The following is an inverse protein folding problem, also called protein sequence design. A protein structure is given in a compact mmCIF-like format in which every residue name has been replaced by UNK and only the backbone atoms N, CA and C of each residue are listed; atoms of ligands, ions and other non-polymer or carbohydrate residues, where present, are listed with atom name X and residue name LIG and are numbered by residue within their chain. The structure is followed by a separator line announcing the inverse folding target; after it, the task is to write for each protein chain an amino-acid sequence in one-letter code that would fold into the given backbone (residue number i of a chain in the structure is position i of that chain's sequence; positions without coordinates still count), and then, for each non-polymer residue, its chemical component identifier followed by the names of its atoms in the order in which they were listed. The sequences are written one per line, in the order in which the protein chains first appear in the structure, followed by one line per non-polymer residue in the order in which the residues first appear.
data_IF_524593912766
#
_entry.id   IF_524593912766
#
_cell.length_a   1.000
_cell.length_b   1.000
_cell.length_c   1.000
_cell.angle_alpha   90.00
_cell.angle_beta   90.00
_cell.angle_gamma   90.00
#
_symmetry.space_group_name_H-M   'P 1'
#
loop_
_entity.id
_entity.type
_entity.pdbx_description
1 polymer ?
#
# COMPACT_ATOMS: atom_id res chain seq x y z
N UNK A 1 0.93 2.20 9.37
CA UNK A 1 1.88 0.83 9.19
C UNK A 1 1.26 -0.47 9.29
N UNK A 2 1.31 -1.11 7.63
CA UNK A 2 0.23 -2.61 8.19
C UNK A 2 1.01 -4.08 8.23
N UNK A 3 0.92 -4.31 9.01
CA UNK A 3 1.23 -5.57 9.47
C UNK A 3 0.55 -6.91 9.30
N UNK A 4 0.94 -8.49 9.01
CA UNK A 4 0.18 -9.41 8.67
C UNK A 4 0.54 -10.16 10.21
N UNK A 5 -0.72 -11.32 10.16
CA UNK A 5 -0.59 -12.18 11.45
C UNK A 5 0.78 -12.62 11.67
N UNK A 6 1.71 -13.14 10.37
CA UNK A 6 2.76 -13.71 10.85
C UNK A 6 4.17 -12.57 11.30
N UNK A 7 3.69 -11.03 11.30
CA UNK A 7 4.33 -10.27 11.99
C UNK A 7 5.38 -9.71 11.06
N UNK A 8 5.25 -9.80 9.31
CA UNK A 8 6.17 -9.15 8.26
C UNK A 8 5.16 -8.24 8.25
N UNK A 9 6.10 -6.66 7.89
CA UNK A 9 6.23 -5.45 7.62
C UNK A 9 5.28 -5.55 5.96
N UNK A 10 4.18 -4.96 5.50
CA UNK A 10 4.31 -4.76 3.93
C UNK A 10 4.77 -3.68 3.28
N UNK A 11 5.42 -2.72 3.79
CA UNK A 11 6.09 -1.63 3.33
C UNK A 11 5.04 -0.27 2.98
N UNK A 12 3.96 -0.36 3.61
CA UNK A 12 3.16 0.22 3.69
C UNK A 12 2.89 1.04 4.78
N UNK A 13 2.94 2.63 4.66
CA UNK A 13 2.73 3.37 6.08
C UNK A 13 1.59 4.28 5.49
N UNK A 14 0.82 5.00 6.61
CA UNK A 14 -0.05 5.88 6.50
C UNK A 14 0.10 6.93 7.82
N UNK A 15 0.40 7.69 7.68
CA UNK A 15 0.85 8.42 8.68
C UNK A 15 -0.36 10.14 8.52
N UNK A 16 -1.09 10.27 10.03
CA UNK A 16 -2.22 11.07 10.29
C UNK A 16 -3.36 10.51 10.60
N UNK A 17 -4.31 11.36 10.62
CA UNK A 17 -6.03 11.01 11.09
C UNK A 17 -6.53 10.76 9.60
N UNK A 18 -6.83 8.98 9.32
CA UNK A 18 -7.83 9.06 7.91
C UNK A 18 -9.15 9.61 8.15
N UNK A 19 -9.39 10.84 8.31
CA UNK A 19 -10.49 11.44 8.15
C UNK A 19 -11.34 11.83 7.12
N UNK A 20 -12.78 11.67 6.77
CA UNK A 20 -13.45 11.91 5.45
C UNK A 20 -13.20 10.57 4.37
N UNK A 21 -12.82 11.25 3.43
CA UNK A 21 -12.87 10.23 1.74
C UNK A 21 -11.38 9.10 2.58
N UNK A 22 -10.55 9.66 2.96
CA UNK A 22 -9.45 8.80 3.00
C UNK A 22 -9.54 7.61 4.18
N UNK A 23 -10.60 7.71 4.84
CA UNK A 23 -11.14 6.64 5.86
C UNK A 23 -11.07 5.34 4.24
N UNK A 24 -11.76 4.65 3.19
CA UNK A 24 -11.86 4.31 2.47
C UNK A 24 -10.60 3.67 1.68
N UNK A 25 -9.18 4.90 1.59
CA UNK A 25 -8.16 4.70 1.55
C UNK A 25 -7.14 3.54 2.49
N UNK A 26 -7.68 3.76 3.46
CA UNK A 26 -6.85 3.22 4.79
C UNK A 26 -7.66 1.67 4.52
N UNK A 27 -8.88 1.56 4.51
CA UNK A 27 -9.35 0.62 4.88
C UNK A 27 -8.64 -0.57 3.47
N UNK A 28 -9.15 0.33 2.13
CA UNK A 28 -8.49 -0.68 0.86
C UNK A 28 -7.07 -0.95 0.93
N UNK A 29 -6.33 -0.26 1.60
CA UNK A 29 -4.64 -0.38 2.39
C UNK A 29 -5.00 -1.63 3.14
N UNK A 30 -5.42 -1.65 4.22
CA UNK A 30 -5.94 -3.19 5.17
C UNK A 30 -6.04 -4.13 4.27
N UNK A 31 -7.23 -4.11 3.21
CA UNK A 31 -7.56 -5.42 2.48
C UNK A 31 -6.93 -5.50 1.48
N UNK A 32 -6.06 -5.02 0.64
CA UNK A 32 -5.07 -5.32 -0.13
C UNK A 32 -3.09 -6.03 0.86
N UNK A 33 -2.99 -5.15 2.26
CA UNK A 33 -1.85 -6.07 2.81
C UNK A 33 -2.19 -7.18 3.54
N UNK A 34 -3.79 -8.08 3.53
CA UNK A 34 -3.92 -8.98 3.53
C UNK A 34 -4.12 -10.34 2.57
N UNK A 35 -3.75 -9.57 1.24
CA UNK A 35 -4.23 -10.52 0.16
C UNK A 35 -2.83 -11.53 0.26
N UNK A 36 -2.48 -12.71 -0.54
CA UNK A 36 -1.22 -13.49 -0.66
C UNK A 36 -0.83 -13.29 -2.08
N UNK A 37 -1.59 -12.49 -2.99
CA UNK A 37 -2.08 -12.68 -4.43
C UNK A 37 -2.14 -10.76 -4.61
N UNK A 38 -1.13 -10.61 -5.63
CA UNK A 38 -1.54 -8.98 -5.68
C UNK A 38 -2.43 -8.89 -6.62
N UNK A 39 -3.23 -7.42 -6.39
CA UNK A 39 -4.15 -6.95 -7.35
C UNK A 39 -3.82 -6.58 -8.64
N UNK A 40 -2.55 -6.33 -9.05
CA UNK A 40 -1.86 -6.14 -10.02
C UNK A 40 -2.03 -6.94 -11.46
N UNK A 41 -2.15 -6.16 -12.24
CA UNK A 41 -2.28 -7.12 -13.81
C UNK A 41 -0.48 -7.78 -13.72
N UNK A 42 -0.39 -9.02 -14.38
CA UNK A 42 0.77 -9.48 -14.94
C UNK A 42 2.03 -8.18 -15.40
N UNK A 43 1.58 -7.47 -16.68
CA UNK A 43 2.36 -6.73 -17.22
C UNK A 43 2.90 -5.35 -16.11
N UNK A 44 2.14 -5.09 -15.11
CA UNK A 44 2.50 -4.36 -13.87
C UNK A 44 3.29 -4.88 -12.90
N UNK A 45 3.22 -5.97 -13.10
CA UNK A 45 4.30 -7.00 -11.99
C UNK A 45 5.69 -7.34 -12.61
N UNK A 46 5.53 -7.29 -13.86
CA UNK A 46 6.52 -7.70 -14.57
C UNK A 46 7.73 -6.28 -15.21
N UNK A 47 6.81 -5.36 -15.05
CA UNK A 47 7.53 -4.15 -15.10
C UNK A 47 7.87 -3.60 -13.72
N UNK A 48 7.47 -4.12 -12.73
CA UNK A 48 7.70 -3.57 -11.00
C UNK A 48 8.80 -4.19 -11.07
N UNK A 49 8.98 -5.58 -11.52
CA UNK A 49 10.01 -6.52 -11.03
C UNK A 49 11.37 -6.08 -12.12
N UNK A 50 11.29 -5.53 -12.96
CA UNK A 50 12.60 -4.54 -13.47
C UNK A 50 13.13 -3.56 -13.18
N UNK A 51 12.47 -2.57 -11.53
CA UNK A 51 13.07 -1.71 -11.02
C UNK A 51 14.47 -2.46 -10.10
N UNK A 52 15.11 -1.51 -10.56
CA UNK A 52 17.05 -2.00 -10.00
C UNK A 52 17.48 -0.86 -9.13
N UNK A 53 16.76 -0.50 -7.97
CA UNK A 53 16.79 0.35 -6.65
C UNK A 53 15.24 0.73 -6.18
N UNK A 54 15.81 0.57 -5.03
CA UNK A 54 14.82 0.86 -3.94
C UNK A 54 13.89 2.39 -4.40
N UNK A 55 12.59 1.99 -4.30
CA UNK A 55 11.51 3.81 -4.72
C UNK A 55 10.77 3.27 -3.67
N UNK A 56 10.92 4.72 -3.14
CA UNK A 56 9.79 5.19 -1.87
C UNK A 56 8.89 6.11 -2.80
N UNK A 57 7.52 6.47 -1.95
CA UNK A 57 6.83 6.81 -2.92
C UNK A 57 5.89 7.70 -1.52
N UNK A 58 5.85 9.02 -1.78
CA UNK A 58 5.04 9.11 -0.74
C UNK A 58 3.81 10.37 -1.26
N UNK A 59 2.94 10.09 -1.08
CA UNK A 59 1.94 10.80 -0.94
C UNK A 59 0.92 11.57 0.00
N UNK A 60 1.13 13.17 -0.65
CA UNK A 60 0.44 13.60 0.41
C UNK A 60 -0.77 14.38 0.13
N UNK A 61 -1.63 14.22 0.98
CA UNK A 61 -3.38 14.35 0.50
C UNK A 61 -4.09 15.26 1.94
N UNK A 62 -4.89 16.19 1.46
CA UNK A 62 -5.63 16.92 2.44
C UNK A 62 -7.17 16.56 3.02
N UNK A 63 -7.37 16.17 3.70
CA UNK A 63 -9.22 15.84 4.30
C UNK A 63 -9.60 17.27 3.69
N UNK A 64 -11.25 16.63 2.76
CA UNK A 64 -11.46 17.89 2.21
C UNK A 64 -11.99 17.81 3.42
#
# INVERSE_FOLDING_TARGET
MFIRPEGEEVGVRYDGLPWGYELGSLIGGVIEAGRRESSLRPESLEALAQLDRDLAVDVFVTPT
#
